data_IF_643261742372
#
_entry.id   IF_643261742372
#
_cell.length_a   1.000
_cell.length_b   1.000
_cell.length_c   1.000
_cell.angle_alpha   90.00
_cell.angle_beta   90.00
_cell.angle_gamma   90.00
#
_symmetry.space_group_name_H-M   'P 1'
#
loop_
_entity.id
_entity.type
_entity.pdbx_description
1 polymer ?
#
# COMPACT_ATOMS: atom_id res chain seq x y z
N UNK A 1 46.84 -47.73 31.92
CA UNK A 1 47.04 -46.33 31.66
C UNK A 1 47.11 -46.04 30.18
N UNK A 2 47.65 -47.41 29.24
CA UNK A 2 47.53 -47.74 27.54
C UNK A 2 46.03 -47.20 26.86
N UNK A 3 45.61 -48.42 27.45
CA UNK A 3 44.32 -48.04 26.38
C UNK A 3 43.55 -46.57 26.85
N UNK A 4 43.30 -46.65 28.05
CA UNK A 4 42.55 -45.29 28.55
C UNK A 4 43.12 -43.68 27.30
N UNK A 5 44.82 -43.95 27.15
CA UNK A 5 45.20 -42.84 26.26
C UNK A 5 44.39 -43.16 25.14
N UNK A 6 44.33 -44.54 24.18
CA UNK A 6 44.44 -44.50 23.33
C UNK A 6 42.42 -44.33 22.84
N UNK A 7 41.39 -44.56 23.71
CA UNK A 7 40.65 -43.96 23.89
C UNK A 7 40.26 -42.76 23.42
N UNK A 8 41.19 -41.67 24.30
CA UNK A 8 41.06 -40.27 24.09
C UNK A 8 41.81 -39.61 23.09
N UNK A 9 43.16 -40.77 22.53
CA UNK A 9 43.53 -40.47 21.25
C UNK A 9 42.53 -40.04 20.03
N UNK A 10 41.61 -41.22 20.23
CA UNK A 10 40.56 -41.58 19.30
C UNK A 10 39.33 -40.61 19.16
N UNK A 11 39.02 -40.51 20.40
CA UNK A 11 38.58 -39.61 20.71
C UNK A 11 38.60 -38.07 20.11
N UNK A 12 39.52 -37.38 20.59
CA UNK A 12 40.66 -36.08 19.88
C UNK A 12 39.85 -36.00 18.11
N UNK A 13 40.99 -37.53 17.76
CA UNK A 13 40.70 -37.40 16.12
C UNK A 13 39.40 -37.32 15.66
N UNK A 14 37.98 -37.86 16.08
CA UNK A 14 36.90 -37.51 15.87
C UNK A 14 36.57 -36.21 15.96
N UNK A 15 36.86 -35.51 16.99
CA UNK A 15 36.55 -34.35 17.54
C UNK A 15 37.33 -33.34 15.51
N UNK A 16 38.68 -33.83 15.41
CA UNK A 16 39.19 -32.93 14.70
C UNK A 16 39.19 -32.62 13.18
N UNK A 17 38.01 -34.06 12.70
CA UNK A 17 37.42 -34.53 11.37
C UNK A 17 35.89 -34.00 11.76
N UNK A 18 35.97 -33.09 12.25
CA UNK A 18 34.22 -32.74 12.30
C UNK A 18 34.60 -31.12 11.64
N UNK A 19 34.26 -31.13 10.45
CA UNK A 19 33.90 -29.96 9.86
C UNK A 19 32.99 -29.29 10.15
N UNK A 20 33.07 -28.04 10.59
CA UNK A 20 31.56 -27.03 10.88
C UNK A 20 31.25 -26.58 9.48
N UNK A 21 29.77 -27.30 9.51
CA UNK A 21 28.94 -27.06 8.53
C UNK A 21 28.12 -25.49 9.01
N UNK A 22 29.21 -24.19 8.02
CA UNK A 22 28.51 -23.02 8.25
C UNK A 22 27.34 -22.65 7.27
N UNK A 23 26.11 -23.39 7.68
CA UNK A 23 24.64 -23.13 6.60
C UNK A 23 24.71 -21.49 6.45
N UNK A 24 25.55 -21.36 5.14
CA UNK A 24 24.54 -19.85 4.46
C UNK A 24 23.65 -19.74 4.08
N UNK A 25 22.57 -19.71 5.13
CA UNK A 25 21.43 -19.53 4.84
C UNK A 25 20.88 -18.24 5.10
N UNK A 26 21.76 -17.00 4.21
CA UNK A 26 21.02 -15.97 4.70
C UNK A 26 19.46 -15.72 3.18
N UNK A 27 18.61 -16.04 4.61
CA UNK A 27 17.26 -15.80 3.65
C UNK A 27 16.87 -14.77 3.04
N UNK A 28 16.62 -15.04 1.67
CA UNK A 28 16.47 -13.69 0.35
C UNK A 28 15.47 -12.77 1.32
N UNK A 29 14.79 -12.74 2.57
CA UNK A 29 13.91 -12.16 3.19
C UNK A 29 14.51 -11.20 3.96
N UNK A 30 16.11 -11.79 5.01
CA UNK A 30 16.40 -10.97 5.44
C UNK A 30 17.62 -10.22 5.16
N UNK A 31 17.79 -10.12 3.90
CA UNK A 31 18.73 -9.28 3.31
C UNK A 31 17.72 -7.95 3.03
N UNK A 32 16.29 -8.07 2.91
CA UNK A 32 15.90 -6.85 2.83
C UNK A 32 15.37 -6.22 3.94
N UNK A 33 16.53 -4.92 3.85
CA UNK A 33 16.14 -4.01 5.04
C UNK A 33 14.43 -3.47 5.09
N UNK A 34 13.52 -4.06 5.43
CA UNK A 34 12.00 -3.35 5.47
C UNK A 34 12.56 -1.80 5.53
N UNK A 35 13.04 -1.43 6.87
CA UNK A 35 13.60 -0.07 7.08
C UNK A 35 14.32 0.78 5.98
N UNK A 36 15.00 -0.13 4.64
CA UNK A 36 15.64 0.55 3.17
C UNK A 36 14.56 0.38 2.49
N UNK A 37 13.44 -0.02 2.52
CA UNK A 37 12.58 0.04 1.13
C UNK A 37 11.27 1.18 2.29
N UNK A 38 11.39 1.46 2.95
CA UNK A 38 10.76 3.29 3.47
C UNK A 38 11.98 3.71 2.65
N UNK A 39 11.24 4.66 1.97
CA UNK A 39 11.70 6.05 1.54
C UNK A 39 12.75 6.04 0.50
N UNK A 40 12.47 5.24 -0.09
CA UNK A 40 13.00 5.70 -1.63
C UNK A 40 12.05 6.70 -2.80
N UNK A 41 10.78 6.25 -1.62
CA UNK A 41 8.97 7.43 -1.93
C UNK A 41 9.73 8.91 -1.94
N UNK A 42 10.58 9.69 -2.66
CA UNK A 42 10.37 11.32 -2.34
C UNK A 42 9.49 11.65 -1.41
N UNK A 43 10.18 12.66 -0.32
CA UNK A 43 9.09 13.42 0.47
C UNK A 43 7.94 14.38 -0.17
N UNK A 44 8.38 14.46 -1.61
CA UNK A 44 7.39 15.36 -2.32
C UNK A 44 6.52 14.54 -2.76
N UNK A 45 5.94 13.40 -2.37
CA UNK A 45 4.92 12.31 -3.48
C UNK A 45 4.27 11.60 -1.73
N UNK A 46 2.54 11.75 -1.35
CA UNK A 46 2.67 11.39 -0.45
C UNK A 46 1.06 11.02 0.05
N UNK A 47 -0.11 10.43 0.19
CA UNK A 47 -1.18 10.28 0.31
C UNK A 47 -1.54 9.85 1.89
N UNK A 48 -2.49 10.54 2.57
CA UNK A 48 -2.10 10.27 4.42
C UNK A 48 -3.70 10.54 4.49
N UNK A 49 -4.77 9.87 5.48
CA UNK A 49 -5.97 9.62 5.94
C UNK A 49 -6.10 9.44 7.01
N UNK A 50 -6.69 10.79 7.55
CA UNK A 50 -7.67 10.62 9.06
C UNK A 50 -8.93 10.77 8.99
N UNK A 51 -9.80 10.31 10.26
CA UNK A 51 -8.82 9.15 10.68
C UNK A 51 -8.84 7.87 10.19
N UNK A 52 -8.05 6.69 10.86
CA UNK A 52 -7.87 5.35 10.10
C UNK A 52 -8.86 4.11 10.47
N UNK A 53 -9.40 4.88 11.67
CA UNK A 53 -11.04 3.99 12.05
C UNK A 53 -12.41 4.85 11.70
N UNK A 54 -13.24 4.08 11.28
CA UNK A 54 -14.78 4.83 11.21
C UNK A 54 -15.71 4.26 11.72
N UNK A 55 -16.54 4.82 12.36
CA UNK A 55 -17.81 4.14 12.68
C UNK A 55 -17.89 3.98 13.99
N UNK A 56 -16.80 4.05 14.88
CA UNK A 56 -16.71 3.81 16.21
C UNK A 56 -17.93 4.22 17.29
N UNK A 57 -18.96 4.65 16.86
CA UNK A 57 -20.28 5.05 17.81
C UNK A 57 -21.62 4.38 16.94
N UNK A 58 -21.12 3.27 15.84
CA UNK A 58 -21.97 2.64 15.18
C UNK A 58 -22.92 3.09 13.92
N UNK A 59 -21.97 4.61 13.29
CA UNK A 59 -22.38 5.11 12.15
C UNK A 59 -22.47 4.16 11.22
N UNK A 60 -23.04 4.41 10.01
CA UNK A 60 -22.72 3.68 9.03
C UNK A 60 -22.41 4.95 7.83
N UNK A 61 -22.47 6.08 8.32
CA UNK A 61 -21.48 6.90 7.15
C UNK A 61 -20.70 7.89 8.18
N UNK A 62 -19.47 8.07 8.23
CA UNK A 62 -18.23 9.07 8.42
C UNK A 62 -17.53 9.85 7.40
N UNK A 63 -17.01 10.83 7.80
CA UNK A 63 -16.25 11.54 6.98
C UNK A 63 -14.36 11.36 7.07
N UNK A 64 -13.62 11.31 6.32
CA UNK A 64 -12.22 11.23 6.49
C UNK A 64 -11.67 12.55 5.69
N UNK A 65 -10.55 12.86 5.79
CA UNK A 65 -9.59 13.72 5.46
C UNK A 65 -8.52 13.20 4.85
N UNK A 66 -8.53 13.18 3.56
CA UNK A 66 -7.11 12.76 2.68
C UNK A 66 -6.40 14.07 2.27
N UNK A 67 -5.09 14.10 2.91
CA UNK A 67 -4.02 14.93 2.66
C UNK A 67 -3.09 14.39 1.58
N UNK A 68 -2.82 15.26 0.35
CA UNK A 68 -1.74 14.43 -0.52
C UNK A 68 -0.71 15.37 -1.17
N UNK A 69 0.05 15.13 -1.45
CA UNK A 69 1.24 15.81 -2.12
C UNK A 69 1.33 15.04 -3.81
N UNK A 70 1.94 15.98 -4.65
CA UNK A 70 2.51 15.39 -6.33
C UNK A 70 4.09 16.39 -6.27
N UNK A 71 5.02 15.19 -6.54
CA UNK A 71 6.00 16.15 -7.13
C UNK A 71 6.07 17.01 -8.63
N UNK A 72 5.18 16.17 -9.27
CA UNK A 72 4.49 16.87 -10.81
C UNK A 72 2.87 16.84 -10.64
N UNK A 73 2.59 18.35 -9.87
CA UNK A 73 1.09 18.08 -10.07
C UNK A 73 0.25 18.78 -11.24
N UNK A 74 -0.57 18.16 -11.70
CA UNK A 74 -1.48 18.57 -12.80
C UNK A 74 -2.72 19.00 -12.33
N UNK A 75 -3.53 19.51 -13.26
CA UNK A 75 -4.62 19.85 -13.06
C UNK A 75 -5.87 19.10 -13.47
N UNK A 76 -5.46 17.64 -13.98
CA UNK A 76 -5.82 16.35 -14.51
C UNK A 76 -5.65 15.26 -13.09
N UNK A 77 -4.63 15.78 -12.00
CA UNK A 77 -4.50 14.48 -11.36
C UNK A 77 -5.80 14.92 -10.36
N UNK A 78 -6.28 12.77 -9.61
CA UNK A 78 -7.57 13.41 -9.37
C UNK A 78 -7.06 11.85 -8.04
N UNK A 79 -7.91 11.69 -6.86
CA UNK A 79 -7.79 11.08 -5.77
C UNK A 79 -9.21 9.70 -6.66
N UNK A 80 -8.67 8.66 -6.16
CA UNK A 80 -9.72 7.86 -6.44
C UNK A 80 -9.70 6.81 -5.23
N UNK A 81 -10.81 6.61 -4.40
CA UNK A 81 -11.33 5.60 -3.71
C UNK A 81 -11.83 4.41 -3.89
N UNK A 82 -11.13 3.37 -2.96
CA UNK A 82 -11.76 1.93 -3.72
C UNK A 82 -11.91 1.03 -2.26
N UNK A 83 -12.48 0.35 -2.54
CA UNK A 83 -12.91 -0.80 -1.99
C UNK A 83 -13.55 -2.15 -2.35
N UNK A 84 -12.69 -3.13 -2.71
CA UNK A 84 -12.02 -3.60 -0.90
C UNK A 84 -10.58 -2.76 -1.47
N UNK A 85 -9.91 -2.79 0.18
CA UNK A 85 -8.67 -2.21 -0.01
C UNK A 85 -7.62 -2.69 -0.93
N UNK A 86 -7.91 -3.97 -1.76
CA UNK A 86 -6.91 -4.58 -2.36
C UNK A 86 -7.22 -4.28 -3.68
N UNK A 87 -6.90 -3.34 -4.52
CA UNK A 87 -7.48 -2.55 -5.59
C UNK A 87 -6.30 -2.93 -6.84
N UNK A 88 -6.80 -3.24 -7.93
CA UNK A 88 -5.44 -3.67 -8.89
C UNK A 88 -5.78 -1.52 -9.72
N UNK A 89 -4.58 -1.06 -9.75
CA UNK A 89 -4.52 0.16 -10.49
C UNK A 89 -4.23 -0.14 -12.35
N UNK A 90 -4.38 -1.72 -12.81
CA UNK A 90 -3.75 -2.24 -14.04
C UNK A 90 -4.80 -1.58 -15.14
N UNK A 91 -4.66 -0.94 -16.31
CA UNK A 91 -5.71 -1.24 -17.07
C UNK A 91 -6.65 -1.76 -17.51
N UNK A 92 -7.64 -1.78 -17.88
CA UNK A 92 -8.86 -2.89 -18.39
C UNK A 92 -9.60 -1.79 -19.24
N UNK A 93 -9.16 -2.14 -20.47
CA UNK A 93 -9.87 -2.16 -21.62
C UNK A 93 -11.44 -1.61 -21.50
N UNK A 94 -12.38 -0.64 -22.06
CA UNK A 94 -13.73 -1.36 -22.35
C UNK A 94 -13.74 -3.03 -23.63
N UNK A 95 -14.73 -3.74 -23.26
CA UNK A 95 -15.00 -4.27 -24.87
C UNK A 95 -15.53 -3.44 -26.06
N UNK A 96 -15.06 -3.78 -27.06
CA UNK A 96 -15.27 -3.23 -28.17
C UNK A 96 -16.78 -2.82 -28.34
N UNK A 97 -17.64 -3.62 -27.88
CA UNK A 97 -18.74 -3.74 -28.00
C UNK A 97 -20.40 -3.26 -26.50
N UNK A 98 -19.45 -2.46 -25.95
CA UNK A 98 -19.67 -2.51 -24.82
C UNK A 98 -19.58 -0.41 -24.45
N UNK A 99 -20.22 0.17 -24.95
CA UNK A 99 -20.65 1.39 -24.68
C UNK A 99 -20.82 2.32 -23.12
N UNK A 100 -21.52 1.27 -22.29
CA UNK A 100 -21.41 1.58 -20.92
C UNK A 100 -20.39 1.65 -20.14
N UNK A 101 -19.41 1.20 -20.64
CA UNK A 101 -17.61 1.31 -19.93
C UNK A 101 -17.15 2.85 -20.13
N UNK A 102 -17.26 3.49 -19.18
CA UNK A 102 -16.79 4.92 -19.42
C UNK A 102 -15.32 4.86 -18.41
N UNK A 103 -14.60 5.55 -18.68
CA UNK A 103 -13.26 6.23 -18.16
C UNK A 103 -13.87 6.54 -16.40
N UNK A 104 -12.55 6.04 -15.43
CA UNK A 104 -11.55 5.67 -15.59
C UNK A 104 -11.25 3.98 -15.92
N UNK A 105 -10.74 3.54 -16.85
CA UNK A 105 -10.55 2.53 -17.26
C UNK A 105 -10.08 1.02 -16.24
N UNK A 106 -9.73 1.36 -15.59
CA UNK A 106 -9.55 0.42 -14.34
C UNK A 106 -9.61 -0.89 -14.19
N UNK A 107 -8.88 -1.91 -13.91
CA UNK A 107 -9.48 -3.44 -13.51
C UNK A 107 -10.30 -3.47 -12.21
N UNK A 108 -9.96 -2.26 -11.15
CA UNK A 108 -10.72 -1.99 -10.13
C UNK A 108 -11.60 -0.82 -10.05
N UNK A 109 -12.72 -0.61 -10.32
CA UNK A 109 -13.36 0.48 -10.11
C UNK A 109 -13.45 1.44 -8.81
N UNK A 110 -12.71 2.43 -8.87
CA UNK A 110 -13.33 3.31 -7.45
C UNK A 110 -14.77 3.93 -7.56
N UNK A 111 -14.62 3.06 -6.31
CA UNK A 111 -16.04 3.60 -5.74
C UNK A 111 -16.61 4.93 -5.59
N UNK A 112 -15.63 5.87 -6.05
CA UNK A 112 -15.50 7.62 -5.62
C UNK A 112 -14.26 8.26 -6.01
N UNK A 113 -14.32 9.03 -6.78
CA UNK A 113 -13.14 10.09 -7.29
C UNK A 113 -13.51 11.54 -7.24
N UNK A 114 -12.27 12.32 -7.18
CA UNK A 114 -12.32 13.86 -7.25
C UNK A 114 -11.39 14.14 -7.52
N UNK A 115 -10.94 15.02 -8.29
CA UNK A 115 -9.73 16.01 -8.48
C UNK A 115 -9.19 16.75 -7.45
N UNK A 116 -7.83 16.82 -7.59
CA UNK A 116 -6.90 16.76 -6.54
C UNK A 116 -6.63 18.62 -5.77
N UNK A 117 -7.31 18.93 -7.35
CA UNK A 117 -7.59 20.62 -7.53
C UNK A 117 -8.84 21.15 -6.98
N UNK A 118 -9.63 20.11 -6.86
CA UNK A 118 -11.41 20.53 -6.60
C UNK A 118 -11.87 21.66 -5.58
N UNK A 119 -11.07 21.15 -3.88
CA UNK A 119 -10.64 21.97 -2.95
C UNK A 119 -9.47 22.88 -2.91
N UNK A 120 -8.65 22.88 -3.60
CA UNK A 120 -7.46 23.40 -3.51
C UNK A 120 -6.82 24.14 -5.18
N UNK A 121 -7.77 24.46 -5.01
CA UNK A 121 -7.16 25.42 -6.21
C UNK A 121 -5.47 26.08 -7.06
N UNK A 122 -5.01 26.01 -5.71
CA UNK A 122 -3.35 25.90 -6.09
C UNK A 122 -3.04 25.17 -5.79
N UNK A 123 -3.22 23.70 -6.51
CA UNK A 123 -2.88 22.11 -6.08
C UNK A 123 -1.62 22.26 -7.39
N UNK A 124 -2.02 23.15 -8.26
CA UNK A 124 -0.67 22.43 -9.56
C UNK A 124 0.50 23.73 -9.54
N UNK A 125 0.67 24.56 -8.57
CA UNK A 125 1.26 25.26 -8.02
C UNK A 125 2.57 24.68 -6.82
N UNK A 126 1.65 24.03 -6.22
CA UNK A 126 1.87 23.72 -4.93
C UNK A 126 2.00 21.80 -4.37
N UNK A 127 1.96 21.52 -5.74
CA UNK A 127 1.78 20.21 -5.58
C UNK A 127 0.98 19.60 -4.34
N UNK A 128 0.20 20.26 -3.22
CA UNK A 128 -0.22 19.48 -2.40
C UNK A 128 -1.72 20.09 -2.08
N UNK A 129 -2.32 19.13 -1.41
CA UNK A 129 -3.85 19.55 -1.70
C UNK A 129 -4.81 18.85 -0.18
N UNK A 130 -5.43 19.08 -0.75
CA UNK A 130 -6.46 18.04 0.89
C UNK A 130 -7.86 18.42 0.37
N UNK A 131 -8.54 16.89 0.59
CA UNK A 131 -10.49 16.52 0.11
C UNK A 131 -10.70 15.92 1.71
N UNK A 132 -11.84 16.65 2.00
CA UNK A 132 -12.91 16.01 2.72
C UNK A 132 -13.80 15.15 1.99
N UNK A 133 -13.94 13.90 2.26
CA UNK A 133 -14.73 12.50 1.67
C UNK A 133 -15.46 12.10 2.81
N UNK A 134 -16.81 11.76 2.69
CA UNK A 134 -17.80 10.98 3.75
C UNK A 134 -17.82 9.80 2.44
N UNK A 135 -17.12 8.71 3.18
CA UNK A 135 -17.48 7.44 3.73
C UNK A 135 -18.93 6.25 3.66
N UNK A 136 -19.15 5.96 3.11
CA UNK A 136 -19.96 4.98 3.26
C UNK A 136 -19.90 3.41 3.60
N UNK A 137 -20.39 3.14 4.64
CA UNK A 137 -20.00 1.49 5.12
C UNK A 137 -20.35 0.43 4.43
N UNK A 138 -19.38 0.17 3.19
CA UNK A 138 -19.88 -0.98 2.32
C UNK A 138 -19.19 -1.94 2.43
N UNK A 139 -19.17 -2.56 3.77
CA UNK A 139 -18.77 -3.95 3.90
C UNK A 139 -16.90 -4.81 3.98
N UNK A 140 -16.31 -3.49 3.01
CA UNK A 140 -14.74 -3.87 2.82
C UNK A 140 -14.19 -2.49 3.55
N UNK A 141 -12.84 -2.61 3.33
CA UNK A 141 -11.75 -1.39 3.88
C UNK A 141 -11.73 -0.42 2.55
N UNK A 142 -10.96 0.41 3.11
CA UNK A 142 -10.89 1.39 1.79
C UNK A 142 -9.19 2.00 1.43
N UNK A 143 -8.94 1.70 0.96
CA UNK A 143 -7.77 2.22 -0.14
C UNK A 143 -7.88 3.64 -0.78
N UNK A 144 -6.86 4.59 -0.63
CA UNK A 144 -6.91 5.92 -1.40
C UNK A 144 -5.94 5.64 -2.36
N UNK A 145 -5.81 6.72 -3.72
CA UNK A 145 -4.50 6.42 -4.68
C UNK A 145 -4.80 7.74 -5.22
N UNK A 146 -3.56 7.89 -5.64
CA UNK A 146 -3.17 9.79 -6.24
C UNK A 146 -2.84 8.91 -8.14
N UNK A 147 -3.71 9.48 -9.15
CA UNK A 147 -3.61 9.49 -10.26
C UNK A 147 -3.54 10.81 -10.70
N UNK A 148 -2.53 10.62 -12.09
CA UNK A 148 -2.21 11.81 -13.03
C UNK A 148 -2.79 11.52 -14.43
N UNK A 149 -2.71 12.24 -15.36
CA UNK A 149 -2.94 11.77 -16.73
C UNK A 149 -4.60 11.44 -16.82
N UNK A 150 -5.61 12.87 -16.20
CA UNK A 150 -7.01 12.34 -16.25
C UNK A 150 -7.78 11.04 -15.68
N UNK A 151 -8.93 11.08 -16.47
CA UNK A 151 -9.69 10.18 -16.45
C UNK A 151 -9.51 9.03 -17.60
N UNK A 152 -9.04 9.71 -18.47
CA UNK A 152 -8.97 8.91 -19.68
C UNK A 152 -7.60 7.83 -20.00
N UNK A 153 -6.91 8.73 -18.92
CA UNK A 153 -5.17 7.72 -18.99
C UNK A 153 -4.77 8.30 -17.87
N UNK A 154 -5.60 7.32 -16.71
CA UNK A 154 -4.65 7.13 -15.52
C UNK A 154 -3.42 6.41 -15.50
N UNK A 155 -2.72 7.40 -14.49
CA UNK A 155 -1.43 6.46 -13.95
C UNK A 155 -1.54 6.77 -12.56
N UNK A 156 -1.69 5.62 -12.09
CA UNK A 156 -0.94 5.56 -10.34
C UNK A 156 0.00 6.28 -9.86
N UNK A 157 0.27 7.29 -9.60
CA UNK A 157 1.64 7.98 -8.81
C UNK A 157 1.79 7.85 -7.37
N UNK A 158 0.86 7.15 -6.84
CA UNK A 158 0.73 6.93 -5.23
C UNK A 158 -0.59 5.90 -4.55
N UNK A 159 -0.23 4.85 -4.13
CA UNK A 159 -1.36 4.04 -3.35
C UNK A 159 -0.77 3.97 -1.82
N UNK A 160 -1.91 4.71 -1.16
CA UNK A 160 -2.47 4.21 0.47
C UNK A 160 -2.19 2.37 0.57
N UNK A 161 -1.10 1.96 1.10
CA UNK A 161 -0.95 0.31 1.61
C UNK A 161 -2.10 0.21 2.54
N UNK A 162 -2.05 0.96 3.52
CA UNK A 162 -2.92 0.88 5.11
C UNK A 162 -3.84 1.51 4.87
N UNK A 163 -4.66 0.95 5.78
CA UNK A 163 -6.28 1.17 5.11
C UNK A 163 -7.17 2.15 6.29
N UNK A 164 -8.17 2.47 5.93
CA UNK A 164 -9.46 2.97 6.83
C UNK A 164 -9.92 1.33 7.65
N UNK A 165 -9.30 0.88 8.82
CA UNK A 165 -10.40 -0.25 9.02
C UNK A 165 -11.20 0.46 9.13
N UNK A 166 -12.82 -0.92 9.52
CA UNK A 166 -13.50 -0.38 10.04
C UNK A 166 -13.83 -1.01 11.43
N UNK A 167 -14.52 -0.64 12.46
CA UNK A 167 -14.52 -1.35 13.50
C UNK A 167 -15.52 -2.66 13.39
N UNK A 168 -14.95 -4.01 13.22
CA UNK A 168 -15.84 -4.78 13.01
C UNK A 168 -16.96 -4.97 14.06
N UNK A 169 -17.90 -5.13 14.19
CA UNK A 169 -18.88 -5.64 15.31
C UNK A 169 -18.63 -6.86 15.94
N UNK A 170 -17.84 -6.86 16.75
CA UNK A 170 -17.84 -7.97 17.83
C UNK A 170 -19.26 -8.13 18.26
N UNK A 171 -19.72 -9.24 17.27
CA UNK A 171 -21.08 -9.79 18.02
C UNK A 171 -21.43 -10.59 19.14
N UNK A 172 -21.00 -10.04 20.64
CA UNK A 172 -21.40 -10.82 21.59
C UNK A 172 -22.32 -12.19 21.15
#
# INVERSE_FOLDING_TARGET
MRELGLILLSVLLIFATLEVVASHGDQPLSTIAAQKAIFALHHQAYIKVSPTLLGLKGQNTDWVTVEFSSPNPSVEDWIGVFSPSNFSASSCPAPADNPWVEPPLLCSAPIKYQYANYRTPKYKETGKGSLKLQLINQRSDFSFALFSGGLSNPRCRIKLHSQIQKHQFTHD
#
